data_IF_720678041054
#
_entry.id   IF_720678041054
#
_cell.length_a   1.000
_cell.length_b   1.000
_cell.length_c   1.000
_cell.angle_alpha   90.00
_cell.angle_beta   90.00
_cell.angle_gamma   90.00
#
_symmetry.space_group_name_H-M   'P 1'
#
loop_
_entity.id
_entity.type
_entity.pdbx_description
1 polymer ?
#
# COMPACT_ATOMS: atom_id res chain seq x y z
N UNK A 1 -18.61 -47.47 -13.13
CA UNK A 1 -18.45 -47.82 -14.58
C UNK A 1 -19.89 -47.83 -15.08
N UNK A 2 -20.55 -46.83 -16.27
CA UNK A 2 -21.38 -46.93 -16.71
C UNK A 2 -21.31 -46.63 -17.95
N UNK A 3 -20.81 -46.90 -19.15
CA UNK A 3 -20.80 -46.60 -20.30
C UNK A 3 -22.33 -46.31 -20.98
N UNK A 4 -22.13 -45.23 -21.78
CA UNK A 4 -22.16 -44.97 -23.01
C UNK A 4 -23.11 -45.22 -24.14
N UNK A 5 -24.12 -44.02 -24.71
CA UNK A 5 -24.48 -44.46 -25.31
C UNK A 5 -25.76 -44.68 -26.13
N UNK A 6 -26.76 -43.90 -26.28
CA UNK A 6 -27.53 -43.71 -27.58
C UNK A 6 -27.65 -44.32 -28.58
N UNK A 7 -28.78 -45.04 -29.10
CA UNK A 7 -29.50 -44.97 -30.32
C UNK A 7 -30.25 -46.25 -31.31
N UNK A 8 -31.51 -45.87 -31.30
CA UNK A 8 -32.12 -46.42 -32.06
C UNK A 8 -33.35 -45.68 -32.57
N UNK A 9 -33.66 -45.22 -33.89
CA UNK A 9 -33.86 -45.67 -35.57
C UNK A 9 -35.33 -46.21 -35.30
N UNK A 10 -36.43 -45.75 -36.11
CA UNK A 10 -37.59 -46.16 -35.92
C UNK A 10 -37.57 -46.55 -37.53
N UNK A 11 -37.55 -47.87 -37.71
CA UNK A 11 -38.64 -48.69 -38.77
C UNK A 11 -39.06 -48.10 -39.76
N UNK A 12 -38.47 -49.62 -40.93
CA UNK A 12 -38.61 -49.63 -42.22
C UNK A 12 -39.92 -50.15 -41.93
N UNK A 13 -41.23 -49.97 -43.02
CA UNK A 13 -41.73 -50.98 -43.82
C UNK A 13 -41.76 -50.88 -45.11
N UNK A 14 -41.58 -52.67 -45.21
CA UNK A 14 -42.40 -53.14 -46.58
C UNK A 14 -43.52 -52.94 -47.18
N UNK A 15 -44.15 -52.76 -48.38
CA UNK A 15 -44.70 -53.79 -48.83
C UNK A 15 -44.39 -53.79 -50.69
N UNK A 16 -44.52 -54.90 -51.09
CA UNK A 16 -43.66 -55.53 -52.25
C UNK A 16 -45.50 -55.80 -53.44
N UNK A 17 -45.26 -55.37 -54.93
CA UNK A 17 -46.17 -55.74 -55.37
C UNK A 17 -45.87 -55.02 -56.71
N UNK A 18 -45.11 -55.67 -57.67
CA UNK A 18 -45.79 -56.61 -59.17
C UNK A 18 -45.83 -55.33 -60.17
N UNK A 19 -44.55 -55.68 -60.96
CA UNK A 19 -44.20 -55.38 -62.77
C UNK A 19 -45.60 -55.25 -64.04
N UNK A 20 -45.47 -53.78 -64.18
CA UNK A 20 -45.48 -53.78 -65.47
C UNK A 20 -45.28 -52.50 -66.50
N UNK A 21 -44.94 -52.61 -67.54
CA UNK A 21 -43.96 -51.67 -68.63
C UNK A 21 -45.15 -50.52 -69.03
N UNK A 22 -45.08 -49.37 -68.97
CA UNK A 22 -44.56 -48.54 -70.58
C UNK A 22 -44.42 -47.23 -70.40
N UNK A 23 -43.37 -46.53 -70.89
CA UNK A 23 -43.31 -45.16 -70.73
C UNK A 23 -44.01 -44.06 -71.88
N UNK A 24 -44.83 -42.81 -71.18
CA UNK A 24 -44.66 -41.62 -71.93
C UNK A 24 -45.11 -40.03 -70.64
N UNK A 25 -43.89 -39.50 -71.20
CA UNK A 25 -44.46 -38.05 -70.46
C UNK A 25 -45.26 -37.03 -70.03
N UNK A 26 -44.52 -36.72 -68.80
CA UNK A 26 -45.32 -35.33 -67.85
C UNK A 26 -44.27 -34.45 -68.00
N UNK A 27 -44.30 -33.36 -68.37
CA UNK A 27 -43.79 -31.86 -68.78
C UNK A 27 -43.18 -31.69 -67.09
N UNK A 28 -42.21 -31.51 -66.34
CA UNK A 28 -41.81 -31.02 -65.87
C UNK A 28 -41.02 -30.18 -66.06
N UNK A 29 -41.61 -28.79 -65.41
CA UNK A 29 -40.74 -27.18 -65.91
C UNK A 29 -39.42 -27.47 -65.42
N UNK A 30 -38.62 -27.16 -66.02
CA UNK A 30 -37.39 -26.59 -66.08
C UNK A 30 -37.03 -25.43 -65.49
N UNK A 31 -37.15 -25.00 -64.27
CA UNK A 31 -36.47 -23.91 -63.85
C UNK A 31 -35.26 -24.16 -64.41
N UNK A 32 -34.93 -22.62 -65.29
CA UNK A 32 -33.76 -22.51 -66.22
C UNK A 32 -33.19 -21.51 -64.67
N UNK A 33 -32.23 -22.14 -63.77
CA UNK A 33 -31.64 -21.49 -62.89
C UNK A 33 -30.64 -20.56 -63.25
N UNK A 34 -30.98 -19.24 -63.56
CA UNK A 34 -30.02 -18.35 -63.73
C UNK A 34 -29.00 -18.26 -63.42
N UNK A 35 -27.41 -18.65 -64.32
CA UNK A 35 -26.32 -18.77 -64.26
C UNK A 35 -25.80 -17.83 -62.95
N UNK A 36 -25.71 -18.22 -61.60
CA UNK A 36 -25.39 -16.99 -61.02
C UNK A 36 -23.83 -17.14 -61.31
N UNK A 37 -23.43 -16.01 -61.14
CA UNK A 37 -22.02 -14.68 -61.69
C UNK A 37 -21.26 -15.06 -60.56
N UNK A 38 -20.41 -15.78 -60.92
CA UNK A 38 -19.46 -16.39 -59.35
C UNK A 38 -18.56 -14.78 -58.87
N UNK A 39 -18.34 -14.81 -57.93
CA UNK A 39 -17.95 -13.76 -56.86
C UNK A 39 -16.95 -14.37 -56.48
N UNK A 40 -16.04 -13.21 -55.36
CA UNK A 40 -15.26 -13.27 -54.55
C UNK A 40 -15.78 -12.97 -53.27
N UNK A 41 -15.28 -13.99 -52.27
CA UNK A 41 -15.96 -13.73 -50.90
C UNK A 41 -15.59 -12.20 -50.51
N UNK A 42 -14.75 -11.29 -51.02
CA UNK A 42 -14.53 -10.23 -50.19
C UNK A 42 -13.90 -9.60 -51.36
N UNK A 43 -14.20 -8.44 -51.36
CA UNK A 43 -13.52 -7.28 -52.62
C UNK A 43 -12.28 -6.40 -52.61
N UNK A 44 -12.78 -5.85 -51.05
CA UNK A 44 -11.29 -5.39 -50.00
C UNK A 44 -11.21 -6.36 -48.61
N UNK A 45 -10.00 -5.91 -48.55
CA UNK A 45 -9.70 -6.58 -46.94
C UNK A 45 -8.41 -5.75 -46.54
N UNK A 46 -8.34 -5.54 -44.93
CA UNK A 46 -7.21 -4.53 -44.29
C UNK A 46 -6.74 -5.49 -43.51
N UNK A 47 -5.55 -5.84 -43.67
CA UNK A 47 -4.83 -6.96 -42.59
C UNK A 47 -3.45 -6.45 -41.95
N UNK A 48 -2.79 -6.51 -41.09
CA UNK A 48 -1.71 -5.83 -40.40
C UNK A 48 -0.47 -7.05 -40.99
N UNK A 49 0.95 -6.07 -40.88
CA UNK A 49 1.71 -6.82 -40.92
C UNK A 49 2.25 -8.46 -40.20
N UNK A 50 2.25 -9.80 -40.80
CA UNK A 50 2.24 -10.97 -39.98
C UNK A 50 1.30 -11.84 -40.17
N UNK A 51 -0.12 -11.22 -40.54
CA UNK A 51 -1.54 -11.62 -40.32
C UNK A 51 -1.68 -12.44 -41.65
N UNK A 52 -2.11 -13.55 -41.68
CA UNK A 52 -2.82 -14.72 -42.30
C UNK A 52 -4.31 -14.47 -42.80
N UNK A 53 -4.46 -14.30 -44.08
CA UNK A 53 -6.28 -14.26 -44.48
C UNK A 53 -6.76 -15.28 -45.61
N UNK A 54 -8.09 -16.02 -45.51
CA UNK A 54 -8.18 -16.65 -46.64
C UNK A 54 -9.34 -15.55 -47.22
N UNK A 55 -9.37 -16.33 -48.49
CA UNK A 55 -9.87 -15.34 -49.65
C UNK A 55 -10.40 -16.37 -50.64
N UNK A 56 -11.72 -16.97 -50.78
CA UNK A 56 -12.32 -18.07 -51.54
C UNK A 56 -13.59 -17.39 -52.66
N UNK A 57 -13.55 -18.06 -54.24
CA UNK A 57 -14.58 -17.72 -55.02
C UNK A 57 -15.73 -18.54 -54.61
N UNK A 58 -16.86 -18.01 -54.58
CA UNK A 58 -18.58 -18.73 -54.72
C UNK A 58 -18.56 -18.64 -55.98
N UNK A 59 -20.23 -19.24 -55.94
CA UNK A 59 -21.09 -19.91 -56.85
C UNK A 59 -20.47 -20.40 -58.18
N UNK A 60 -19.32 -21.21 -58.15
CA UNK A 60 -18.49 -22.32 -59.22
C UNK A 60 -18.16 -23.61 -58.32
N UNK A 61 -18.30 -24.66 -59.64
CA UNK A 61 -18.12 -25.60 -58.98
C UNK A 61 -17.47 -26.36 -58.34
N UNK A 62 -17.56 -27.60 -57.26
CA UNK A 62 -16.48 -27.96 -56.53
C UNK A 62 -15.43 -28.29 -57.11
N UNK A 63 -15.27 -28.69 -57.82
CA UNK A 63 -14.17 -29.26 -58.66
C UNK A 63 -13.11 -28.01 -59.73
N UNK A 64 -13.56 -26.94 -59.40
CA UNK A 64 -13.38 -25.57 -60.16
C UNK A 64 -12.00 -25.59 -59.91
N UNK A 65 -11.07 -25.15 -60.56
CA UNK A 65 -9.79 -25.28 -60.64
C UNK A 65 -9.45 -23.72 -60.83
N UNK A 66 -9.22 -23.24 -60.05
CA UNK A 66 -8.91 -21.65 -59.92
C UNK A 66 -7.64 -20.72 -60.11
N UNK A 67 -7.24 -20.22 -60.94
CA UNK A 67 -5.99 -19.30 -60.95
C UNK A 67 -5.40 -18.37 -60.33
N UNK A 68 -4.83 -18.50 -59.43
CA UNK A 68 -4.27 -17.17 -58.41
C UNK A 68 -3.33 -16.31 -58.46
N UNK A 69 -3.09 -15.24 -58.71
CA UNK A 69 -1.99 -14.57 -58.42
C UNK A 69 -2.11 -13.10 -57.44
N UNK A 70 -1.02 -12.95 -56.67
CA UNK A 70 -0.57 -11.41 -55.94
C UNK A 70 0.29 -10.93 -56.98
N UNK A 71 -0.50 -9.37 -57.05
CA UNK A 71 0.32 -8.34 -57.75
C UNK A 71 1.44 -7.95 -57.40
N UNK A 72 1.93 -8.09 -56.19
CA UNK A 72 2.55 -7.40 -55.08
C UNK A 72 3.29 -8.78 -54.20
N UNK A 73 4.29 -9.25 -54.55
CA UNK A 73 4.94 -10.49 -53.61
C UNK A 73 5.16 -10.11 -51.87
N UNK A 74 5.77 -9.00 -51.98
CA UNK A 74 6.57 -8.40 -51.18
C UNK A 74 5.73 -7.93 -49.84
N UNK A 75 4.25 -7.46 -50.38
CA UNK A 75 3.57 -6.76 -50.04
C UNK A 75 2.17 -8.16 -49.46
N UNK A 76 2.20 -8.96 -50.31
CA UNK A 76 1.11 -9.98 -49.43
C UNK A 76 1.25 -11.17 -50.47
N UNK A 77 2.04 -12.62 -49.71
CA UNK A 77 2.51 -13.54 -50.63
C UNK A 77 1.33 -14.96 -50.35
N UNK A 78 0.91 -15.11 -51.25
CA UNK A 78 0.06 -16.55 -51.36
C UNK A 78 0.85 -17.90 -50.88
N UNK A 79 0.59 -18.48 -49.99
CA UNK A 79 1.10 -18.81 -48.97
C UNK A 79 0.57 -20.47 -49.30
N UNK A 80 -0.41 -21.14 -49.45
CA UNK A 80 -1.29 -21.90 -49.99
C UNK A 80 -2.51 -22.00 -50.83
N UNK A 81 -3.05 -22.73 -51.77
CA UNK A 81 -3.67 -22.54 -53.06
C UNK A 81 -4.39 -24.07 -52.65
N UNK A 82 -5.77 -23.43 -52.74
CA UNK A 82 -6.80 -24.81 -52.64
C UNK A 82 -8.05 -24.58 -54.20
N UNK A 83 -8.85 -25.73 -54.20
CA UNK A 83 -9.66 -25.51 -55.43
C UNK A 83 -10.08 -24.42 -55.56
N UNK A 84 -10.58 -23.57 -54.47
CA UNK A 84 -11.34 -22.61 -55.02
C UNK A 84 -11.10 -21.47 -53.76
N UNK A 85 -10.08 -21.77 -53.12
CA UNK A 85 -9.60 -20.57 -52.38
C UNK A 85 -8.27 -20.98 -52.41
N UNK A 86 -7.75 -19.52 -51.04
CA UNK A 86 -6.09 -19.04 -51.29
C UNK A 86 -6.22 -18.49 -50.20
N UNK A 87 -5.39 -18.84 -49.11
CA UNK A 87 -4.44 -18.28 -47.99
C UNK A 87 -3.19 -17.56 -48.19
N UNK A 88 -3.23 -16.16 -47.72
CA UNK A 88 -1.90 -15.30 -48.19
C UNK A 88 -1.98 -14.84 -46.75
N UNK A 89 -0.23 -14.52 -46.66
CA UNK A 89 0.12 -14.09 -45.56
C UNK A 89 0.73 -12.17 -45.96
N UNK A 90 0.55 -11.24 -44.89
CA UNK A 90 0.63 -9.68 -45.18
C UNK A 90 2.10 -9.73 -44.77
N UNK A 91 3.47 -9.69 -45.70
CA UNK A 91 4.49 -9.24 -45.58
C UNK A 91 4.96 -7.71 -44.86
N UNK A 92 4.38 -7.10 -45.79
CA UNK A 92 4.92 -5.76 -45.63
C UNK A 92 4.06 -4.36 -45.61
N UNK A 93 3.88 -3.27 -45.56
CA UNK A 93 3.03 -2.22 -45.11
C UNK A 93 2.76 -2.00 -47.07
N UNK A 94 1.63 -1.40 -47.42
CA UNK A 94 1.18 -1.28 -48.66
C UNK A 94 0.05 -2.02 -49.29
N UNK A 95 -0.23 -2.02 -50.72
CA UNK A 95 -1.42 -2.26 -51.58
C UNK A 95 -1.17 -3.22 -52.16
N UNK A 96 -1.46 -4.65 -52.06
CA UNK A 96 -1.53 -5.50 -53.54
C UNK A 96 -2.81 -6.18 -53.29
N UNK A 97 -3.01 -6.29 -54.61
CA UNK A 97 -4.14 -7.00 -55.17
C UNK A 97 -3.97 -8.49 -55.69
N UNK A 98 -5.10 -9.57 -54.76
CA UNK A 98 -5.14 -10.76 -55.29
C UNK A 98 -6.08 -10.80 -56.13
N UNK A 99 -5.74 -11.68 -57.26
CA UNK A 99 -6.65 -12.08 -58.45
C UNK A 99 -7.00 -13.28 -58.49
N UNK A 100 -8.18 -13.77 -58.75
CA UNK A 100 -8.91 -14.71 -59.01
C UNK A 100 -8.73 -14.98 -60.80
N UNK A 101 -8.71 -15.98 -61.53
CA UNK A 101 -9.22 -16.44 -63.05
C UNK A 101 -9.35 -17.13 -62.91
N UNK A 102 -10.81 -17.84 -63.71
CA UNK A 102 -11.64 -18.27 -63.65
C UNK A 102 -12.68 -18.51 -65.17
N UNK A 103 -12.27 -19.22 -66.17
CA UNK A 103 -12.50 -19.44 -67.60
C UNK A 103 -12.62 -18.25 -68.01
N UNK A 104 -11.23 -17.72 -68.38
CA UNK A 104 -10.65 -16.30 -69.07
C UNK A 104 -11.60 -14.83 -68.29
N UNK A 105 -11.96 -15.12 -67.48
CA UNK A 105 -12.36 -13.75 -66.26
C UNK A 105 -11.87 -13.64 -65.25
N UNK A 106 -11.63 -12.07 -64.66
CA UNK A 106 -10.87 -12.26 -63.41
C UNK A 106 -11.72 -11.34 -62.65
N UNK A 107 -11.29 -11.79 -61.27
CA UNK A 107 -11.40 -11.18 -60.05
C UNK A 107 -10.65 -10.33 -59.53
N UNK A 108 -10.96 -8.98 -58.82
CA UNK A 108 -9.37 -8.55 -57.85
C UNK A 108 -10.01 -8.21 -56.25
N UNK A 109 -9.29 -8.79 -55.14
CA UNK A 109 -9.59 -8.36 -54.44
C UNK A 109 -8.27 -7.43 -53.58
N UNK A 110 -8.62 -6.61 -53.19
CA UNK A 110 -7.40 -4.88 -52.84
C UNK A 110 -7.38 -5.60 -51.48
N UNK A 111 -6.24 -5.66 -51.11
CA UNK A 111 -5.27 -5.96 -49.62
C UNK A 111 -4.54 -5.22 -49.36
N UNK A 112 -5.07 -3.85 -47.81
CA UNK A 112 -4.39 -3.32 -47.18
C UNK A 112 -3.79 -3.67 -46.39
N UNK A 113 -2.42 -3.54 -46.42
CA UNK A 113 -1.76 -3.88 -45.26
C UNK A 113 -0.97 -2.59 -44.45
N UNK A 114 -1.58 -2.63 -43.02
CA UNK A 114 -1.40 -1.36 -42.29
C UNK A 114 0.37 -1.97 -41.72
N UNK A 115 1.03 -1.13 -41.15
CA UNK A 115 2.65 -1.71 -40.25
C UNK A 115 1.53 -2.26 -39.11
N UNK A 116 2.38 -2.95 -37.96
CA UNK A 116 2.28 -3.45 -37.12
C UNK A 116 2.51 -1.96 -35.90
N UNK A 117 1.57 -1.75 -35.23
CA UNK A 117 1.90 -0.33 -34.70
C UNK A 117 3.23 -1.39 -33.24
N UNK A 118 4.06 -0.06 -33.01
CA UNK A 118 5.26 -0.56 -32.49
C UNK A 118 4.44 0.11 -31.06
N UNK A 119 4.29 -0.64 -30.23
CA UNK A 119 3.85 0.04 -29.01
C UNK A 119 5.00 1.33 -28.62
N UNK A 120 4.93 2.23 -28.42
CA UNK A 120 5.62 3.43 -27.89
C UNK A 120 5.81 2.81 -26.27
N UNK A 121 7.33 3.07 -26.11
CA UNK A 121 7.77 2.99 -24.56
C UNK A 121 6.77 3.62 -24.07
N UNK A 122 5.97 3.01 -22.81
CA UNK A 122 5.85 4.03 -21.70
C UNK A 122 6.73 4.45 -21.48
N UNK A 123 6.79 6.15 -21.08
CA UNK A 123 7.86 6.53 -20.31
C UNK A 123 7.59 5.95 -19.31
N UNK A 124 9.25 6.20 -18.52
CA UNK A 124 8.62 5.49 -17.12
C UNK A 124 9.08 6.57 -16.32
N UNK A 125 7.72 5.77 -15.18
CA UNK A 125 7.14 7.25 -13.82
C UNK A 125 7.75 6.70 -12.66
N UNK A 126 8.97 6.68 -12.46
CA UNK A 126 9.00 6.03 -11.21
C UNK A 126 8.47 6.53 -9.85
N UNK A 127 7.64 5.65 -9.10
CA UNK A 127 7.25 6.11 -8.01
C UNK A 127 7.72 5.09 -6.59
N UNK A 128 7.71 5.63 -5.22
CA UNK A 128 7.76 4.86 -4.09
C UNK A 128 6.37 4.05 -4.62
N UNK A 129 6.14 3.24 -3.17
CA UNK A 129 4.86 2.12 -2.97
C UNK A 129 4.40 3.25 -1.47
N UNK A 130 5.28 4.09 -1.24
CA UNK A 130 4.15 4.48 -0.49
C UNK A 130 4.52 6.47 -0.25
N UNK A 131 4.28 7.88 -0.19
CA UNK A 131 4.64 9.05 -0.15
C UNK A 131 4.87 9.43 1.42
N UNK A 132 3.78 8.78 2.18
CA UNK A 132 4.25 8.65 3.60
C UNK A 132 4.09 7.67 4.27
N UNK A 133 4.40 7.46 5.47
CA UNK A 133 4.43 6.09 6.67
C UNK A 133 4.19 6.68 7.87
N UNK A 134 4.13 5.41 8.16
CA UNK A 134 4.08 6.19 9.98
C UNK A 134 4.71 4.93 10.44
N UNK A 135 5.48 5.37 11.24
CA UNK A 135 6.43 3.90 12.12
C UNK A 135 6.46 4.17 13.60
N UNK A 136 6.00 3.13 14.36
CA UNK A 136 5.87 3.16 15.80
C UNK A 136 7.48 2.51 16.56
N UNK A 137 7.90 3.00 16.70
CA UNK A 137 9.37 2.51 18.07
C UNK A 137 8.53 1.77 19.26
N UNK A 138 9.31 1.20 19.47
CA UNK A 138 8.81 -0.18 20.30
C UNK A 138 10.30 -0.05 21.80
N UNK A 139 9.88 0.49 22.39
CA UNK A 139 11.01 0.20 23.46
C UNK A 139 11.34 -0.92 23.68
N UNK A 140 12.11 -1.49 23.92
CA UNK A 140 12.73 -3.13 24.55
C UNK A 140 12.60 -2.58 25.91
N UNK A 141 13.33 -2.06 26.55
CA UNK A 141 13.14 -2.08 28.18
C UNK A 141 11.63 -1.75 28.63
N UNK A 142 10.44 -1.09 27.75
CA UNK A 142 8.89 -0.62 28.40
C UNK A 142 8.13 -1.88 27.98
N UNK A 143 9.14 -2.87 26.78
CA UNK A 143 7.95 -3.69 26.14
C UNK A 143 7.49 -4.50 26.85
N UNK A 144 8.10 -5.34 28.19
CA UNK A 144 7.48 -6.38 28.90
C UNK A 144 5.79 -5.52 29.90
N UNK A 145 5.97 -4.20 30.30
CA UNK A 145 5.17 -3.67 30.72
C UNK A 145 4.28 -3.19 30.14
N UNK A 146 4.09 -3.00 28.68
CA UNK A 146 3.08 -2.43 27.91
C UNK A 146 2.82 -3.47 26.91
N UNK A 147 1.09 -3.48 26.01
CA UNK A 147 0.98 -3.85 24.82
C UNK A 147 1.30 -3.24 23.99
N UNK A 148 1.67 -3.75 22.76
CA UNK A 148 1.65 -3.15 21.43
C UNK A 148 0.71 -3.54 20.75
N UNK A 149 0.49 -2.08 20.05
CA UNK A 149 -1.01 -2.30 19.18
C UNK A 149 -0.44 -2.90 17.72
N UNK A 150 -1.18 -4.23 17.53
CA UNK A 150 -0.85 -4.60 16.46
C UNK A 150 -1.30 -4.08 15.11
N UNK A 151 -1.89 -2.98 14.97
CA UNK A 151 -1.88 -2.15 13.69
C UNK A 151 -0.59 -1.08 13.48
N UNK A 152 -0.05 -0.78 14.47
CA UNK A 152 1.20 0.29 14.83
C UNK A 152 2.44 -0.27 13.81
N UNK A 153 2.69 -0.17 13.04
CA UNK A 153 3.96 -1.07 12.13
C UNK A 153 4.83 -0.11 12.11
N UNK A 154 6.31 -1.60 13.45
CA UNK A 154 7.32 -0.90 13.73
C UNK A 154 8.09 -0.51 12.34
N UNK A 155 8.26 -1.45 10.95
CA UNK A 155 8.97 -1.37 10.14
C UNK A 155 7.46 -1.22 8.83
N UNK A 156 8.57 -0.89 7.64
CA UNK A 156 7.91 -0.32 6.01
C UNK A 156 9.27 -0.85 5.24
N UNK A 157 8.67 -1.50 3.85
CA UNK A 157 9.57 -1.79 2.97
C UNK A 157 9.12 -1.11 1.83
N UNK A 158 10.14 0.23 1.69
CA UNK A 158 10.09 0.84 0.74
C UNK A 158 10.18 0.08 -0.59
N UNK A 159 9.38 -0.01 -1.72
CA UNK A 159 9.96 -0.08 -3.50
C UNK A 159 9.74 0.86 -4.40
N UNK A 160 10.60 0.92 -5.27
CA UNK A 160 10.32 1.68 -6.54
C UNK A 160 9.87 0.70 -7.93
N UNK A 161 8.76 1.25 -8.08
CA UNK A 161 7.67 1.03 -9.24
C UNK A 161 8.12 1.45 -10.13
N UNK A 162 7.39 1.67 -11.62
CA UNK A 162 7.02 2.31 -12.56
C UNK A 162 8.33 2.49 -13.86
N UNK A 163 9.05 1.66 -13.25
CA UNK A 163 10.39 1.98 -14.07
C UNK A 163 11.11 0.58 -13.95
N UNK A 164 12.15 0.11 -14.69
CA UNK A 164 12.94 -0.76 -14.93
C UNK A 164 14.70 -0.17 -14.25
N UNK A 165 15.00 0.99 -13.75
CA UNK A 165 15.67 1.66 -13.13
C UNK A 165 15.79 0.54 -11.57
N UNK A 166 17.27 0.30 -11.18
CA UNK A 166 17.43 0.14 -9.93
C UNK A 166 17.56 1.07 -9.01
N UNK A 167 17.73 0.88 -7.38
CA UNK A 167 18.03 1.82 -6.73
C UNK A 167 19.03 1.69 -6.68
N UNK A 168 20.20 2.59 -6.46
CA UNK A 168 21.79 2.74 -6.34
C UNK A 168 21.90 3.01 -4.78
N UNK A 169 20.93 3.68 -3.86
CA UNK A 169 20.98 4.12 -3.04
C UNK A 169 19.71 4.46 -2.19
N UNK A 170 19.69 4.09 -0.90
CA UNK A 170 18.63 4.55 0.16
C UNK A 170 19.33 5.70 0.96
N UNK A 171 18.38 6.75 1.79
CA UNK A 171 18.81 7.53 2.49
C UNK A 171 18.07 8.15 3.13
N UNK A 172 17.80 8.20 4.83
CA UNK A 172 17.02 8.65 5.49
C UNK A 172 17.86 10.26 6.29
N UNK A 173 17.06 11.30 6.31
CA UNK A 173 17.53 12.14 7.07
C UNK A 173 17.64 11.44 8.57
N UNK A 174 19.04 12.48 8.92
CA UNK A 174 19.34 11.58 10.25
C UNK A 174 19.00 12.00 11.56
N UNK A 175 17.70 12.88 11.51
CA UNK A 175 16.86 13.30 13.11
C UNK A 175 15.73 12.62 13.35
N UNK A 176 15.83 11.46 13.27
CA UNK A 176 14.95 10.63 13.79
C UNK A 176 15.62 9.04 14.32
N UNK A 177 16.58 8.73 14.51
CA UNK A 177 16.92 7.28 14.51
C UNK A 177 16.13 6.51 13.48
N UNK A 178 16.19 6.88 12.12
CA UNK A 178 15.65 6.18 11.42
C UNK A 178 17.08 5.17 10.99
N UNK A 179 16.90 3.78 10.36
CA UNK A 179 17.70 3.06 9.37
C UNK A 179 16.59 2.61 8.40
N UNK A 180 17.66 2.51 6.73
CA UNK A 180 16.96 2.15 5.98
C UNK A 180 17.84 1.00 5.25
N UNK A 181 17.74 -0.11 4.82
CA UNK A 181 18.89 -1.05 4.58
C UNK A 181 18.90 -0.79 2.95
N UNK A 182 20.16 -1.61 2.33
CA UNK A 182 20.08 -1.67 1.02
C UNK A 182 19.14 -2.23 0.24
N UNK A 183 17.95 -3.02 0.55
CA UNK A 183 16.78 -3.17 0.27
C UNK A 183 15.41 -2.64 0.37
N UNK A 184 15.73 -1.04 1.01
CA UNK A 184 14.62 -0.02 1.93
C UNK A 184 13.96 -0.89 2.67
N UNK A 185 14.15 -1.58 3.74
CA UNK A 185 13.62 -1.79 4.66
C UNK A 185 14.04 -0.69 5.82
N UNK A 186 13.15 0.08 6.14
CA UNK A 186 13.17 1.20 6.76
C UNK A 186 12.41 0.92 7.99
N UNK A 187 13.47 0.71 8.95
CA UNK A 187 13.15 0.96 10.90
C UNK A 187 13.46 1.77 11.58
N UNK A 188 13.41 2.41 13.48
CA UNK A 188 13.58 3.01 14.04
C UNK A 188 14.24 2.56 15.34
N UNK A 189 15.35 3.12 15.73
CA UNK A 189 16.09 2.73 16.98
C UNK A 189 15.35 3.31 18.10
N UNK A 190 14.92 4.52 18.15
CA UNK A 190 14.28 5.38 19.14
C UNK A 190 13.59 6.14 18.46
N UNK A 191 12.31 6.52 19.70
CA UNK A 191 11.19 6.98 19.43
C UNK A 191 11.19 8.81 20.16
N UNK A 192 9.84 9.38 19.78
CA UNK A 192 10.09 10.72 20.90
C UNK A 192 9.48 10.56 21.92
N UNK A 193 10.43 11.55 22.80
CA UNK A 193 9.79 11.37 24.21
C UNK A 193 8.50 11.53 24.71
N UNK A 194 7.88 11.68 25.69
CA UNK A 194 6.27 11.75 25.92
C UNK A 194 6.39 13.16 26.02
N UNK A 195 4.91 13.70 25.33
CA UNK A 195 4.35 14.71 25.19
C UNK A 195 4.57 15.27 23.99
N UNK A 196 5.92 14.86 22.57
CA UNK A 196 5.98 15.24 21.70
C UNK A 196 5.34 13.71 20.75
N UNK A 197 4.12 14.14 19.81
CA UNK A 197 2.88 13.26 19.27
C UNK A 197 4.19 12.40 18.49
N UNK A 198 4.69 12.95 17.71
CA UNK A 198 5.65 12.16 16.56
C UNK A 198 6.29 13.13 16.28
N UNK A 199 8.11 12.69 15.26
CA UNK A 199 8.80 13.28 14.72
C UNK A 199 9.08 13.28 13.54
N UNK A 200 9.31 13.47 12.34
CA UNK A 200 9.12 13.81 11.03
C UNK A 200 10.55 13.43 10.47
N UNK A 201 10.66 12.79 9.71
CA UNK A 201 11.93 12.63 8.48
C UNK A 201 11.51 12.24 7.46
N UNK A 202 12.68 12.49 5.92
CA UNK A 202 12.39 11.57 4.87
C UNK A 202 13.10 10.45 4.20
N UNK A 203 12.50 9.93 4.12
CA UNK A 203 13.07 8.80 3.08
C UNK A 203 13.23 9.05 1.39
N UNK A 204 14.47 9.10 0.82
CA UNK A 204 14.95 9.17 -0.37
C UNK A 204 15.40 7.64 -1.01
N UNK A 205 15.13 7.70 -2.71
CA UNK A 205 15.96 6.53 -3.01
C UNK A 205 16.09 7.49 -4.37
N UNK A 206 17.88 6.94 -4.25
CA UNK A 206 18.35 7.89 -5.56
C UNK A 206 18.50 6.29 -6.67
N UNK A 207 18.13 6.57 -7.42
CA UNK A 207 17.92 6.02 -8.80
C UNK A 207 19.20 5.83 -9.61
N UNK A 208 19.99 4.85 -10.58
CA UNK A 208 21.11 4.23 -11.51
C UNK A 208 21.44 5.72 -12.25
N UNK A 209 19.97 6.38 -12.54
CA UNK A 209 20.49 8.01 -13.45
C UNK A 209 20.05 8.64 -12.38
N UNK A 210 20.44 8.71 -11.43
CA UNK A 210 20.26 10.12 -10.13
C UNK A 210 19.30 10.62 -9.89
N UNK A 211 18.03 10.10 -10.22
CA UNK A 211 16.51 10.51 -10.30
C UNK A 211 16.22 10.40 -8.97
N UNK A 212 16.23 10.63 -8.06
CA UNK A 212 15.60 11.01 -6.14
C UNK A 212 13.68 11.14 -6.08
N UNK A 213 13.59 10.02 -5.62
CA UNK A 213 12.15 9.65 -4.57
C UNK A 213 12.15 9.62 -3.68
N UNK A 214 10.98 10.82 -2.79
CA UNK A 214 10.96 11.10 -1.83
C UNK A 214 9.60 10.67 -1.07
N UNK A 215 9.74 10.19 0.31
CA UNK A 215 8.69 10.14 1.08
C UNK A 215 8.93 10.52 2.28
N UNK A 216 8.07 10.75 3.23
CA UNK A 216 7.79 11.72 4.73
C UNK A 216 7.66 10.12 4.98
N UNK A 217 7.94 10.29 6.93
CA UNK A 217 8.14 9.10 7.32
C UNK A 217 7.72 9.66 8.73
N UNK A 218 6.55 9.60 9.72
CA UNK A 218 6.26 9.83 10.98
C UNK A 218 6.71 8.85 12.09
N UNK A 219 7.55 9.28 12.96
CA UNK A 219 8.07 8.34 14.06
C UNK A 219 7.77 8.48 14.91
N UNK A 220 6.63 7.39 15.51
CA UNK A 220 5.66 7.68 17.10
C UNK A 220 6.65 6.50 18.13
N UNK A 221 6.05 6.74 19.03
CA UNK A 221 6.50 5.95 20.13
C UNK A 221 5.33 5.66 20.68
N UNK A 222 5.39 4.09 20.86
CA UNK A 222 4.41 3.32 21.18
C UNK A 222 3.87 3.51 23.24
N UNK A 223 5.43 3.43 23.50
CA UNK A 223 5.12 3.63 24.77
C UNK A 223 4.38 5.30 25.44
N UNK A 224 4.17 6.19 24.33
CA UNK A 224 3.71 7.31 24.53
C UNK A 224 1.73 7.15 24.63
N UNK A 225 1.52 6.49 23.83
CA UNK A 225 0.09 5.82 23.53
C UNK A 225 -0.76 4.96 24.81
N UNK A 226 0.40 4.28 25.39
CA UNK A 226 0.01 3.01 26.19
C UNK A 226 0.13 4.39 27.71
N UNK A 227 1.24 4.77 27.64
CA UNK A 227 1.05 6.02 29.07
C UNK A 227 0.04 6.88 29.19
N UNK A 228 0.06 7.20 27.81
CA UNK A 228 -1.30 8.25 27.99
C UNK A 228 -2.70 7.68 28.23
N UNK A 229 -3.13 6.55 28.03
CA UNK A 229 -3.81 5.15 28.33
C UNK A 229 -3.97 5.46 30.05
N UNK A 230 -2.80 4.81 30.15
CA UNK A 230 -2.79 4.82 31.76
C UNK A 230 -2.98 6.17 32.73
N UNK A 231 -2.22 7.13 32.53
CA UNK A 231 -2.59 8.57 33.05
C UNK A 231 -4.10 8.62 32.72
N UNK A 232 -4.53 8.51 31.75
CA UNK A 232 -6.18 8.94 31.10
C UNK A 232 -6.81 7.95 32.60
N UNK A 233 -6.33 6.76 32.56
CA UNK A 233 -7.33 5.57 33.42
C UNK A 233 -7.14 6.28 35.23
N UNK A 234 -5.96 6.18 35.31
CA UNK A 234 -5.74 7.10 36.72
C UNK A 234 -6.47 8.00 37.08
N UNK A 235 -6.76 9.22 36.26
CA UNK A 235 -7.66 10.74 36.02
C UNK A 235 -8.86 10.01 36.02
N UNK A 236 -9.40 9.60 35.64
CA UNK A 236 -11.26 9.18 35.73
C UNK A 236 -11.31 8.23 36.60
N UNK A 237 -9.96 7.20 37.37
CA UNK A 237 -10.36 6.67 38.85
C UNK A 237 -10.64 7.64 39.78
N UNK A 238 -9.51 8.96 40.04
CA UNK A 238 -9.25 9.14 40.99
C UNK A 238 -9.03 11.14 41.08
N UNK A 239 -9.58 11.61 40.04
CA UNK A 239 -9.81 13.04 39.85
C UNK A 239 -11.00 13.11 39.67
N UNK A 240 -11.67 14.46 40.29
CA UNK A 240 -13.25 14.63 39.75
C UNK A 240 -12.82 16.28 39.79
N UNK A 241 -13.85 17.04 38.94
CA UNK A 241 -13.99 18.27 38.61
C UNK A 241 -14.23 18.89 40.08
N UNK A 242 -14.63 18.56 41.31
CA UNK A 242 -14.39 19.74 42.00
C UNK A 242 -13.23 19.69 43.22
N UNK A 243 -12.56 18.63 42.39
CA UNK A 243 -10.77 19.13 43.62
C UNK A 243 -10.60 19.94 42.96
N UNK A 244 -9.95 21.02 43.58
CA UNK A 244 -8.65 22.03 43.56
C UNK A 244 -7.54 21.42 42.58
N UNK A 245 -6.54 22.17 42.65
CA UNK A 245 -5.00 21.75 41.63
C UNK A 245 -4.27 21.55 42.81
N UNK A 246 -4.20 21.86 43.95
CA UNK A 246 -3.74 21.18 44.90
C UNK A 246 -4.30 19.87 45.41
N UNK A 247 -5.62 19.54 45.56
CA UNK A 247 -5.61 18.27 45.62
C UNK A 247 -5.87 17.03 44.55
N UNK A 248 -5.59 17.76 43.91
CA UNK A 248 -5.35 16.61 41.96
C UNK A 248 -3.93 16.40 42.35
N UNK A 249 -2.93 17.64 42.79
CA UNK A 249 -1.38 17.24 42.75
C UNK A 249 -1.03 16.51 44.08
N UNK A 250 -1.73 16.41 45.02
CA UNK A 250 -1.65 15.69 46.24
C UNK A 250 -2.45 14.26 46.13
N UNK A 251 -2.98 13.89 45.61
CA UNK A 251 -3.54 12.28 44.10
C UNK A 251 -2.41 11.79 43.92
N UNK A 252 -2.43 12.80 42.87
CA UNK A 252 -1.16 12.23 41.85
C UNK A 252 0.39 11.67 42.97
N UNK A 253 0.89 12.72 43.82
CA UNK A 253 2.21 12.12 44.84
C UNK A 253 1.47 11.46 45.39
N UNK A 254 0.68 10.73 46.27
CA UNK A 254 -0.16 9.73 47.08
C UNK A 254 -0.33 8.33 46.12
N UNK A 255 -0.91 8.76 44.45
CA UNK A 255 -0.64 7.53 44.21
C UNK A 255 0.72 6.96 43.66
N UNK A 256 1.62 7.68 43.14
CA UNK A 256 2.86 7.33 42.89
C UNK A 256 3.63 6.54 43.75
N UNK A 257 3.20 7.32 45.41
CA UNK A 257 3.64 6.44 46.69
C UNK A 257 3.03 5.39 47.14
N UNK A 258 1.98 5.15 46.52
CA UNK A 258 0.50 4.05 47.14
C UNK A 258 1.33 2.50 46.14
N UNK A 259 1.75 2.97 45.05
CA UNK A 259 1.55 2.28 43.71
C UNK A 259 2.93 1.42 43.15
N UNK A 260 4.21 2.04 43.74
CA UNK A 260 5.58 2.13 43.43
C UNK A 260 6.41 1.71 44.86
N UNK A 261 7.62 1.10 44.34
CA UNK A 261 8.72 0.70 45.06
C UNK A 261 9.46 1.47 44.92
N UNK A 262 10.67 1.99 46.13
CA UNK A 262 12.19 2.59 45.90
C UNK A 262 13.11 1.92 45.19
N UNK A 263 13.45 1.94 43.82
CA UNK A 263 15.01 1.51 43.72
C UNK A 263 15.79 2.27 43.35
N UNK A 264 17.00 2.15 43.95
CA UNK A 264 17.91 2.57 43.63
C UNK A 264 18.83 2.82 42.11
N UNK A 265 19.20 3.50 41.68
CA UNK A 265 19.70 3.76 40.31
C UNK A 265 18.41 3.79 38.99
N UNK A 266 17.20 3.67 39.01
CA UNK A 266 16.64 3.18 38.33
C UNK A 266 15.46 4.76 37.69
N UNK A 267 16.03 5.55 37.23
CA UNK A 267 15.67 7.00 36.88
C UNK A 267 14.67 7.21 36.15
N UNK A 268 14.36 5.58 35.27
CA UNK A 268 13.52 6.20 34.10
C UNK A 268 11.70 6.12 34.78
N UNK A 269 11.37 6.98 34.56
CA UNK A 269 9.91 7.28 35.21
C UNK A 269 8.89 6.41 34.66
N UNK A 270 9.00 6.31 32.87
CA UNK A 270 8.33 4.66 32.25
C UNK A 270 8.66 3.81 33.32
N UNK A 271 9.69 3.34 33.27
CA UNK A 271 9.60 2.04 34.11
C UNK A 271 8.76 2.24 35.63
N UNK A 272 9.08 3.38 36.20
CA UNK A 272 8.39 3.59 37.40
C UNK A 272 6.71 3.17 37.43
N UNK A 273 6.30 3.86 36.19
CA UNK A 273 4.78 4.25 36.17
C UNK A 273 4.50 2.75 35.68
N UNK A 274 4.53 1.72 34.87
CA UNK A 274 4.42 0.86 34.23
C UNK A 274 4.90 -0.76 34.91
N UNK A 275 6.27 -0.59 35.61
CA UNK A 275 6.48 -1.51 36.11
C UNK A 275 6.48 -1.21 37.88
N UNK A 276 6.30 -0.38 38.03
CA UNK A 276 6.13 -0.01 39.36
C UNK A 276 7.46 0.17 40.68
N UNK A 277 8.65 0.70 39.38
CA UNK A 277 9.83 0.56 40.18
C UNK A 277 10.96 1.81 39.93
N UNK A 278 11.31 2.42 40.57
CA UNK A 278 12.27 3.73 40.33
C UNK A 278 12.38 4.67 41.33
N UNK A 279 13.48 5.69 41.05
CA UNK A 279 14.29 6.24 42.23
C UNK A 279 13.65 7.26 42.62
N UNK A 280 14.11 8.43 43.27
CA UNK A 280 13.54 9.99 43.30
C UNK A 280 13.17 10.74 42.14
N UNK A 281 14.86 10.48 40.97
CA UNK A 281 14.44 10.95 39.64
C UNK A 281 13.48 10.99 39.07
N UNK A 282 13.15 9.66 38.89
CA UNK A 282 11.91 8.90 37.91
C UNK A 282 10.45 9.39 38.71
N UNK A 283 10.43 9.60 40.09
CA UNK A 283 9.31 9.80 40.91
C UNK A 283 8.75 11.48 40.55
N UNK A 284 10.12 12.28 40.61
CA UNK A 284 9.43 13.87 40.51
C UNK A 284 9.34 14.33 39.03
N UNK A 285 10.16 13.19 37.50
CA UNK A 285 9.69 13.01 36.49
C UNK A 285 7.84 12.93 36.15
N UNK A 286 7.63 11.33 36.80
CA UNK A 286 6.15 10.98 36.86
C UNK A 286 5.49 11.73 37.59
N UNK A 287 5.23 12.65 38.32
CA UNK A 287 4.58 13.83 39.13
C UNK A 287 4.55 14.70 38.43
N UNK A 288 5.60 15.57 37.65
CA UNK A 288 5.57 16.21 36.76
C UNK A 288 4.34 15.63 35.18
N UNK A 289 4.57 15.08 35.00
CA UNK A 289 4.25 14.19 33.62
C UNK A 289 2.22 13.98 34.20
N UNK A 290 2.08 13.61 35.48
CA UNK A 290 1.04 12.92 35.81
C UNK A 290 0.31 14.72 36.26
N UNK A 291 0.81 15.62 36.62
CA UNK A 291 0.60 17.02 36.50
C UNK A 291 -0.15 17.60 35.31
N UNK A 292 1.06 17.74 34.26
CA UNK A 292 0.91 18.52 32.77
C UNK A 292 -0.20 17.41 32.13
N UNK A 293 -0.55 16.15 32.52
CA UNK A 293 -1.70 15.40 31.89
C UNK A 293 -3.11 15.63 32.29
N UNK A 294 -2.82 16.16 33.62
CA UNK A 294 -4.45 16.93 34.52
C UNK A 294 -4.55 18.41 34.23
N UNK A 295 -3.49 19.12 33.35
CA UNK A 295 -3.72 20.19 32.74
C UNK A 295 -3.19 21.49 33.71
N UNK A 296 -2.03 21.04 35.07
CA UNK A 296 -1.64 21.73 35.41
C UNK A 296 0.10 22.22 34.72
N UNK A 297 0.50 23.06 35.46
CA UNK A 297 2.24 23.63 35.09
C UNK A 297 3.13 22.89 36.13
N UNK A 298 3.74 21.90 35.82
CA UNK A 298 4.96 21.45 36.53
C UNK A 298 5.85 21.22 35.97
N UNK A 299 7.08 21.02 36.22
CA UNK A 299 8.86 20.73 35.92
C UNK A 299 9.08 19.80 36.83
N UNK A 300 9.69 18.68 36.35
CA UNK A 300 10.66 17.92 37.82
C UNK A 300 12.26 19.25 37.97
N UNK A 301 12.65 19.20 39.48
CA UNK A 301 13.77 19.85 39.11
C UNK A 301 14.64 19.22 38.65
N UNK A 302 15.45 19.84 37.89
CA UNK A 302 16.79 18.74 37.22
C UNK A 302 17.93 18.72 37.74
N UNK A 303 18.18 19.80 39.24
CA UNK A 303 19.39 19.71 39.80
C UNK A 303 19.24 18.32 40.46
N UNK A 304 20.50 18.03 40.90
CA UNK A 304 20.34 16.36 41.77
C UNK A 304 20.04 16.62 42.73
N UNK A 305 20.45 17.53 43.80
CA UNK A 305 20.41 17.77 45.23
C UNK A 305 18.65 18.36 45.37
N UNK A 306 18.28 18.47 44.09
CA UNK A 306 16.28 18.69 44.86
C UNK A 306 15.93 17.25 44.73
N UNK A 307 16.56 16.33 45.30
CA UNK A 307 16.16 15.29 45.76
C UNK A 307 14.41 14.71 45.94
N UNK A 308 14.02 14.70 44.31
CA UNK A 308 12.40 14.07 44.16
C UNK A 308 11.63 15.20 43.63
N UNK A 309 12.11 16.53 43.92
CA UNK A 309 11.36 17.94 43.65
C UNK A 309 10.82 17.95 42.44
N UNK A 310 9.24 18.19 42.71
CA UNK A 310 8.89 18.67 40.80
C UNK A 310 8.25 20.19 41.37
N UNK A 311 8.67 21.13 40.93
CA UNK A 311 7.98 22.40 40.65
C UNK A 311 6.58 22.42 40.60
N UNK A 312 5.26 22.86 40.61
CA UNK A 312 4.29 22.61 40.09
C UNK A 312 3.81 23.64 40.30
N UNK A 313 2.80 24.78 39.49
CA UNK A 313 1.64 25.88 39.89
C UNK A 313 0.52 25.19 39.61
N UNK A 314 -0.49 25.08 40.58
CA UNK A 314 -1.63 25.40 40.82
C UNK A 314 -2.63 26.16 41.20
N UNK A 315 -3.65 26.27 40.18
CA UNK A 315 -5.01 27.59 40.69
C UNK A 315 -4.49 28.65 41.40
N UNK A 316 -3.01 29.38 40.64
CA UNK A 316 -2.22 30.57 40.71
C UNK A 316 -0.56 30.29 41.73
N UNK A 317 -0.86 29.38 42.34
CA UNK A 317 0.32 29.09 43.67
C UNK A 317 1.56 28.12 43.21
N UNK A 318 2.14 28.70 43.72
CA UNK A 318 3.60 27.53 43.35
C UNK A 318 3.50 26.72 44.55
N UNK A 319 3.72 25.39 44.22
CA UNK A 319 4.22 24.63 45.10
C UNK A 319 5.68 23.22 45.13
N UNK A 320 6.97 23.47 45.84
CA UNK A 320 7.37 22.46 45.74
C UNK A 320 6.97 20.84 46.36
N UNK A 321 6.86 19.88 45.54
CA UNK A 321 6.35 18.85 45.91
C UNK A 321 7.15 17.48 45.79
N UNK A 322 7.87 16.73 47.00
CA UNK A 322 8.72 16.01 46.91
C UNK A 322 8.11 14.29 47.19
N UNK A 323 8.65 13.83 46.24
CA UNK A 323 8.05 12.33 45.85
C UNK A 323 9.42 11.40 45.87
N UNK A 324 8.80 9.88 45.99
CA UNK A 324 10.23 9.50 46.40
C UNK A 324 10.90 8.94 47.12
N UNK A 325 10.82 8.98 48.14
CA UNK A 325 11.56 8.28 49.66
C UNK A 325 12.02 6.93 48.96
N UNK A 326 13.13 6.81 49.93
CA UNK A 326 13.77 5.51 50.36
C UNK A 326 12.94 4.73 51.04
N UNK A 327 12.13 4.91 51.12
CA UNK A 327 11.11 4.09 51.89
C UNK A 327 10.10 2.76 51.14
N UNK A 328 9.42 1.64 52.33
CA UNK A 328 8.38 1.05 51.73
C UNK A 328 7.40 1.78 51.63
N UNK A 329 6.49 0.76 50.73
CA UNK A 329 5.12 1.24 50.33
C UNK A 329 4.27 1.12 51.45
N UNK A 330 3.31 1.89 51.73
CA UNK A 330 3.07 3.39 50.70
C UNK A 330 4.41 4.36 51.17
N UNK A 331 4.90 5.09 50.16
CA UNK A 331 5.75 5.78 50.04
C UNK A 331 5.43 7.45 50.23
N UNK A 332 6.06 7.89 51.41
CA UNK A 332 5.34 9.27 51.67
C UNK A 332 5.66 10.61 50.38
N UNK A 333 5.08 11.09 50.67
CA UNK A 333 5.10 12.46 50.01
C UNK A 333 5.33 14.04 50.64
N UNK A 334 6.02 15.18 50.15
CA UNK A 334 5.92 16.37 50.70
C UNK A 334 5.52 17.69 49.81
N UNK A 335 4.69 18.50 50.33
CA UNK A 335 4.11 19.50 49.36
C UNK A 335 3.74 20.79 50.15
N UNK A 336 4.57 21.83 49.63
CA UNK A 336 5.36 22.70 50.55
C UNK A 336 5.17 24.03 49.35
N UNK A 337 4.00 24.79 49.78
CA UNK A 337 3.66 26.46 49.06
C UNK A 337 4.30 27.35 49.34
N UNK A 338 5.29 27.70 48.16
CA UNK A 338 6.02 28.92 48.16
C UNK A 338 5.37 30.38 47.98
N UNK A 339 5.29 30.58 48.97
CA UNK A 339 4.97 32.18 49.60
C UNK A 339 6.22 33.35 49.37
N UNK A 340 7.60 32.73 49.51
CA UNK A 340 8.54 33.62 49.18
C UNK A 340 9.10 33.40 47.61
N UNK A 341 9.19 34.86 47.09
CA UNK A 341 9.62 34.58 45.50
C UNK A 341 11.09 34.67 45.57
N UNK A 342 11.62 35.18 46.61
CA UNK A 342 13.08 34.98 46.39
C UNK A 342 13.90 33.22 46.54
N UNK A 343 12.98 32.61 46.60
CA UNK A 343 13.45 31.04 47.59
C UNK A 343 12.46 30.68 45.51
N UNK A 344 11.19 30.67 45.11
CA UNK A 344 10.94 30.82 43.60
C UNK A 344 11.86 30.90 42.91
N UNK A 345 12.21 31.84 42.80
CA UNK A 345 13.45 32.54 41.70
C UNK A 345 14.83 31.62 41.81
N UNK A 346 15.02 31.44 43.28
CA UNK A 346 16.34 30.37 43.38
C UNK A 346 15.92 29.02 42.88
N UNK A 347 15.00 28.44 42.56
CA UNK A 347 14.68 27.50 42.80
C UNK A 347 14.83 26.98 41.36
N UNK A 348 14.16 28.22 39.98
CA UNK A 348 14.01 27.93 39.26
C UNK A 348 15.21 28.33 38.37
N UNK A 349 16.01 29.48 39.29
CA UNK A 349 17.76 29.73 38.54
C UNK A 349 18.47 28.18 38.77
N UNK A 350 18.37 27.64 39.98
CA UNK A 350 19.08 26.55 40.24
C UNK A 350 19.05 25.04 38.77
N UNK A 351 17.73 25.23 38.58
CA UNK A 351 17.14 24.56 37.73
C UNK A 351 16.56 24.71 36.40
N UNK A 352 17.51 25.85 35.99
CA UNK A 352 17.22 26.12 34.39
C UNK A 352 15.59 26.66 34.34
N UNK A 353 14.81 26.58 34.89
CA UNK A 353 13.68 26.74 34.33
C UNK A 353 13.43 28.89 34.57
N UNK A 354 11.89 28.63 34.07
CA UNK A 354 11.34 30.19 33.46
C UNK A 354 9.90 30.42 34.46
N UNK A 355 9.59 31.50 34.54
CA UNK A 355 8.20 31.98 34.88
C UNK A 355 7.60 31.67 33.51
N UNK A 356 8.05 31.80 32.38
CA UNK A 356 7.13 31.78 31.05
C UNK A 356 7.26 29.75 30.82
N UNK A 357 7.63 28.84 31.26
CA UNK A 357 7.63 27.73 31.47
C UNK A 357 6.39 27.47 32.16
N UNK A 358 5.56 28.51 33.09
CA UNK A 358 4.55 28.58 33.70
C UNK A 358 3.34 29.15 34.01
N UNK A 359 3.42 29.95 32.63
CA UNK A 359 2.82 30.70 31.64
C UNK A 359 1.80 29.93 30.87
#
# INVERSE_FOLDING_TARGET
MANEMEVCDMSKKLIMGAVMALALVVCIPHTASAKTKWKLSATSKNLQVGKISKLTVKNVPEKAKIKWKSSKKSVVKIIKTGKQSVKMKACKSGTAYVTARYKGKTKRCRIKVTAKKQATPKADTPSLNATSVDIYHVDDALKPYMTVDPAHKTTFQFQVTGTKLEVEKWKVSTESGLTISDDGLLTTVWGPGYGTPYLTSTVTAILENNQRLTATVRVYAESNFYVDKVLTAFEQRNITSSMTGKEKVERAAAYIGETTDYQVNQNNWQMLLLGGKGDCRASRVLLAYMCKHMGMKAEPCGEFEYHGETLVKADGTYYIVITGFDEPRPRGYVITEITDQSQLQKIMDDNNLSPATFD
#
